data_IF_947105306621
#
_entry.id   IF_947105306621
#
_cell.length_a   1.000
_cell.length_b   1.000
_cell.length_c   1.000
_cell.angle_alpha   90.00
_cell.angle_beta   90.00
_cell.angle_gamma   90.00
#
_symmetry.space_group_name_H-M   'P 1'
#
loop_
_entity.id
_entity.type
_entity.pdbx_description
1 polymer ?
#
# COMPACT_ATOMS: atom_id res chain seq x y z
N UNK A 1 19.35 7.87 -12.65
CA UNK A 1 20.61 8.39 -11.76
C UNK A 1 19.77 8.52 -10.48
N UNK A 2 19.96 7.71 -9.49
CA UNK A 2 19.47 7.76 -8.34
C UNK A 2 20.02 8.42 -7.20
N UNK A 3 18.91 9.67 -7.11
CA UNK A 3 19.08 10.36 -6.04
C UNK A 3 19.63 9.77 -4.60
N UNK A 4 20.73 9.31 -4.14
CA UNK A 4 20.64 9.50 -2.59
C UNK A 4 20.42 10.30 -1.82
N UNK A 5 19.96 9.59 -1.00
CA UNK A 5 19.19 11.02 0.07
C UNK A 5 20.70 11.08 0.55
N UNK A 6 20.96 12.66 0.55
CA UNK A 6 22.28 13.07 1.09
C UNK A 6 22.21 13.36 2.26
N UNK A 7 23.10 13.04 3.18
CA UNK A 7 23.02 13.17 4.73
C UNK A 7 23.26 14.83 5.13
N UNK A 8 23.45 15.64 4.14
CA UNK A 8 23.08 17.18 4.61
C UNK A 8 22.89 17.72 2.78
N UNK A 9 21.68 18.20 2.67
CA UNK A 9 21.40 18.34 1.29
C UNK A 9 22.22 19.25 0.46
N UNK A 10 22.36 18.64 -0.96
CA UNK A 10 23.10 19.64 -1.71
C UNK A 10 22.80 20.93 -2.40
N UNK A 11 23.78 22.40 -1.22
CA UNK A 11 23.41 23.58 -2.20
C UNK A 11 22.56 24.69 -1.39
N UNK A 12 22.41 25.16 -0.54
CA UNK A 12 22.23 26.34 -0.27
C UNK A 12 22.74 27.66 -2.00
N UNK A 13 22.03 28.18 -2.30
CA UNK A 13 22.24 28.92 -3.43
C UNK A 13 22.48 28.02 -4.81
N UNK A 14 20.74 27.81 -5.39
CA UNK A 14 20.41 28.76 -6.82
C UNK A 14 18.99 28.04 -6.36
N UNK A 15 18.07 28.94 -5.47
CA UNK A 15 16.70 28.02 -5.92
C UNK A 15 15.87 28.66 -7.30
N UNK A 16 16.05 28.23 -8.44
CA UNK A 16 15.50 29.39 -9.51
C UNK A 16 13.59 29.88 -9.10
N UNK A 17 13.85 30.88 -9.29
CA UNK A 17 12.12 31.01 -8.75
C UNK A 17 11.29 30.16 -9.97
N UNK A 18 9.86 29.89 -8.91
CA UNK A 18 8.60 29.66 -10.32
C UNK A 18 8.27 27.91 -10.01
N UNK A 19 7.65 27.49 -8.53
CA UNK A 19 7.37 26.28 -8.73
C UNK A 19 5.94 26.26 -9.55
N UNK A 20 5.66 25.22 -10.33
CA UNK A 20 4.93 24.61 -10.48
C UNK A 20 3.57 24.21 -9.68
N UNK A 21 2.96 25.26 -9.76
CA UNK A 21 2.00 24.54 -8.07
C UNK A 21 0.74 24.99 -8.92
N UNK A 22 -0.14 23.95 -9.16
CA UNK A 22 -1.34 23.76 -9.98
C UNK A 22 -2.23 25.59 -9.32
N UNK A 23 -2.97 25.73 -10.48
CA UNK A 23 -4.11 26.69 -10.73
C UNK A 23 -4.61 26.91 -8.85
N UNK A 24 -5.07 27.48 -8.09
CA UNK A 24 -6.03 27.24 -7.36
C UNK A 24 -7.49 26.74 -7.55
N UNK A 25 -7.64 25.39 -6.70
CA UNK A 25 -9.55 25.26 -7.03
C UNK A 25 -10.38 26.17 -7.27
N UNK A 26 -11.24 25.73 -7.94
CA UNK A 26 -12.58 26.79 -8.38
C UNK A 26 -13.10 26.49 -7.12
N UNK A 27 -13.50 26.20 -5.74
CA UNK A 27 -13.58 25.68 -4.85
C UNK A 27 -12.86 25.29 -3.54
N UNK A 28 -12.71 25.90 -2.54
CA UNK A 28 -12.32 25.44 -1.45
C UNK A 28 -12.28 24.44 -1.04
N UNK A 29 -13.92 24.26 -0.58
CA UNK A 29 -14.64 23.34 0.05
C UNK A 29 -15.26 22.47 -0.50
N UNK A 30 -15.32 21.94 -1.79
CA UNK A 30 -15.19 20.82 -2.43
C UNK A 30 -14.16 19.68 -2.13
N UNK A 31 -15.27 18.47 -1.96
CA UNK A 31 -14.45 16.92 -1.91
C UNK A 31 -14.61 16.52 -2.58
N UNK A 32 -13.36 15.90 -3.27
CA UNK A 32 -13.04 15.20 -4.60
C UNK A 32 -13.42 13.90 -4.63
N UNK A 33 -14.73 13.01 -5.34
CA UNK A 33 -14.77 11.98 -4.69
C UNK A 33 -13.99 10.86 -5.42
N UNK A 34 -12.58 11.16 -6.31
CA UNK A 34 -11.83 10.36 -6.33
C UNK A 34 -10.72 10.16 -5.68
N UNK A 35 -10.74 11.05 -4.39
CA UNK A 35 -9.48 11.23 -3.56
C UNK A 35 -10.26 10.72 -1.43
N UNK A 36 -11.55 11.55 -1.98
CA UNK A 36 -12.40 10.81 -0.19
C UNK A 36 -12.97 9.81 -0.82
N UNK A 37 -12.98 9.06 0.55
CA UNK A 37 -13.80 8.21 0.77
C UNK A 37 -15.11 7.99 0.74
N UNK A 38 -15.84 7.14 0.28
CA UNK A 38 -17.39 7.24 -0.06
C UNK A 38 -18.52 7.56 0.82
N UNK A 39 -18.16 7.78 2.08
CA UNK A 39 -19.34 8.30 3.08
C UNK A 39 -18.47 9.62 3.80
N UNK A 40 -17.55 10.13 3.23
CA UNK A 40 -17.03 11.33 3.51
C UNK A 40 -18.10 12.60 2.95
N UNK A 41 -18.29 13.37 3.63
CA UNK A 41 -19.15 14.45 2.65
C UNK A 41 -19.26 16.01 3.93
N UNK A 42 -19.85 16.59 3.67
CA UNK A 42 -19.72 18.18 3.95
C UNK A 42 -21.34 18.30 4.00
N UNK A 43 -20.94 18.45 5.72
CA UNK A 43 -22.44 18.84 6.48
C UNK A 43 -23.27 19.59 5.98
N UNK A 44 -24.36 20.45 6.10
CA UNK A 44 -25.22 21.68 6.41
C UNK A 44 -24.69 22.67 6.85
N UNK A 45 -23.90 22.62 8.33
CA UNK A 45 -22.87 23.04 9.10
C UNK A 45 -21.76 23.69 8.91
N UNK A 46 -21.26 23.15 7.82
CA UNK A 46 -20.26 23.31 7.60
C UNK A 46 -18.96 22.49 7.21
N UNK A 47 -19.10 21.22 8.68
CA UNK A 47 -17.98 20.66 9.09
C UNK A 47 -18.09 19.97 8.02
N UNK A 48 -16.82 18.39 7.67
CA UNK A 48 -16.47 17.37 7.28
C UNK A 48 -17.19 16.70 8.13
N UNK A 49 -18.24 15.24 7.89
CA UNK A 49 -18.53 14.16 8.45
C UNK A 49 -17.96 12.87 7.46
N UNK A 50 -17.45 11.31 8.29
CA UNK A 50 -17.32 10.62 7.87
C UNK A 50 -18.49 8.88 8.69
N UNK A 51 -19.02 8.36 7.92
CA UNK A 51 -20.11 7.13 8.28
C UNK A 51 -20.53 7.83 8.82
N UNK A 52 -21.24 9.31 8.92
CA UNK A 52 -22.15 10.17 9.79
C UNK A 52 -21.86 10.91 10.87
N UNK A 53 -20.54 10.73 10.97
CA UNK A 53 -19.91 11.67 12.34
C UNK A 53 -19.11 12.55 11.86
N UNK A 54 -19.36 14.28 12.20
CA UNK A 54 -18.40 14.60 11.86
C UNK A 54 -17.11 14.99 12.58
N UNK A 55 -16.55 15.18 12.11
CA UNK A 55 -14.79 15.32 11.89
C UNK A 55 -14.26 16.54 13.71
N UNK A 56 -15.06 17.33 13.71
CA UNK A 56 -15.34 17.99 15.24
C UNK A 56 -15.35 16.97 16.44
N UNK A 57 -16.44 16.41 16.76
CA UNK A 57 -16.56 15.17 16.95
C UNK A 57 -15.59 14.22 17.53
N UNK A 58 -15.24 13.65 16.28
CA UNK A 58 -13.79 12.65 16.26
C UNK A 58 -12.79 13.31 16.77
N UNK A 59 -12.20 14.86 16.39
CA UNK A 59 -11.28 15.29 17.20
C UNK A 59 -11.61 15.79 18.88
N UNK A 60 -12.30 16.09 18.85
CA UNK A 60 -12.82 15.45 21.00
C UNK A 60 -13.02 14.72 21.24
N UNK A 61 -13.29 13.44 20.75
CA UNK A 61 -13.07 11.89 21.34
C UNK A 61 -12.15 11.44 21.27
N UNK A 62 -11.12 11.24 20.09
CA UNK A 62 -9.74 10.71 20.29
C UNK A 62 -8.48 11.37 19.50
N UNK A 63 -9.17 12.60 19.96
CA UNK A 63 -7.82 14.01 19.83
C UNK A 63 -7.44 13.90 18.48
N UNK A 64 -6.08 14.71 18.11
CA UNK A 64 -5.61 14.48 17.17
C UNK A 64 -3.38 14.67 17.60
N UNK A 65 -2.87 14.22 15.86
CA UNK A 65 -3.66 13.85 14.97
C UNK A 65 -3.92 12.36 15.09
N UNK A 66 -5.04 11.86 14.27
CA UNK A 66 -5.62 10.57 14.31
C UNK A 66 -5.89 9.99 12.65
N UNK A 67 -6.08 8.96 12.48
CA UNK A 67 -6.19 7.77 11.18
C UNK A 67 -7.40 7.83 11.39
N UNK A 68 -8.94 8.29 10.34
CA UNK A 68 -9.65 7.71 10.55
C UNK A 68 -10.08 7.20 9.31
N UNK A 69 -10.54 5.51 9.56
CA UNK A 69 -11.27 4.98 8.33
C UNK A 69 -12.20 4.74 8.19
N UNK A 70 -13.13 4.84 7.36
CA UNK A 70 -14.13 4.74 6.52
C UNK A 70 -14.21 3.59 6.34
N UNK A 71 -15.09 2.08 6.92
CA UNK A 71 -15.40 1.06 7.51
C UNK A 71 -16.45 0.85 6.21
N UNK A 72 -16.85 1.51 6.06
CA UNK A 72 -18.25 0.97 4.71
C UNK A 72 -17.62 0.79 3.30
N UNK A 73 -16.71 2.46 2.95
CA UNK A 73 -15.81 2.12 1.84
C UNK A 73 -15.14 0.57 1.59
N UNK A 74 -14.28 0.33 2.84
CA UNK A 74 -12.91 -0.28 2.71
C UNK A 74 -13.85 -1.74 2.42
N UNK A 75 -14.94 -2.01 2.94
CA UNK A 75 -15.61 -3.03 2.83
C UNK A 75 -16.08 -3.12 1.61
N UNK A 76 -16.69 -2.15 1.08
CA UNK A 76 -16.76 -2.22 -0.48
C UNK A 76 -15.91 -2.29 -1.77
N UNK A 77 -14.73 -1.64 -1.37
CA UNK A 77 -13.95 -1.94 -2.37
C UNK A 77 -13.10 -3.37 -2.24
N UNK A 78 -13.09 -3.84 -1.08
CA UNK A 78 -12.88 -5.26 -0.90
C UNK A 78 -13.78 -6.33 -1.87
N UNK A 79 -14.95 -6.07 -1.59
CA UNK A 79 -16.01 -6.96 -2.54
C UNK A 79 -15.57 -6.16 -4.21
N UNK A 80 -15.68 -5.20 -3.97
CA UNK A 80 -15.44 -4.77 -5.43
C UNK A 80 -13.74 -5.76 -5.91
N UNK A 81 -12.78 -5.80 -5.74
CA UNK A 81 -12.05 -6.49 -5.84
C UNK A 81 -12.31 -8.12 -5.66
N UNK A 82 -12.85 -8.61 -4.67
CA UNK A 82 -13.14 -10.17 -4.91
C UNK A 82 -14.59 -10.48 -6.18
N UNK A 83 -15.57 -9.45 -6.24
CA UNK A 83 -16.34 -9.59 -7.34
C UNK A 83 -15.67 -9.13 -8.93
N UNK A 84 -14.47 -8.55 -9.11
CA UNK A 84 -14.19 -7.85 -10.45
C UNK A 84 -13.48 -9.65 -10.33
N UNK A 85 -12.91 -9.96 -10.05
CA UNK A 85 -11.92 -11.43 -9.93
C UNK A 85 -12.93 -12.86 -9.99
N UNK A 86 -13.74 -12.91 -9.71
CA UNK A 86 -14.74 -13.71 -9.62
C UNK A 86 -13.94 -14.89 -8.67
N UNK A 87 -14.86 -15.81 -8.57
CA UNK A 87 -14.39 -17.88 -7.81
C UNK A 87 -13.02 -17.94 -8.75
N UNK A 88 -12.81 -17.44 -10.29
CA UNK A 88 -11.97 -18.18 -10.87
C UNK A 88 -10.45 -17.59 -10.56
N UNK A 89 -10.11 -16.74 -9.91
CA UNK A 89 -9.15 -15.73 -9.28
C UNK A 89 -9.00 -15.25 -7.92
N UNK A 90 -7.38 -15.36 -6.85
CA UNK A 90 -7.76 -15.13 -6.62
C UNK A 90 -7.20 -13.12 -5.72
N UNK A 91 -7.66 -12.92 -5.09
CA UNK A 91 -6.93 -11.37 -4.55
C UNK A 91 -6.73 -11.86 -3.28
N UNK A 92 -5.31 -11.57 -3.03
CA UNK A 92 -4.23 -11.42 -1.82
C UNK A 92 -4.37 -9.55 -0.88
N UNK A 93 -4.83 -9.38 -0.34
CA UNK A 93 -4.80 -8.02 0.09
C UNK A 93 -3.21 -8.22 0.77
N UNK A 94 -2.35 -6.99 0.22
CA UNK A 94 -1.39 -6.65 0.66
C UNK A 94 -0.66 -5.73 2.56
N UNK A 95 -0.48 -6.45 3.27
CA UNK A 95 -0.33 -6.78 4.64
C UNK A 95 0.15 -5.66 4.74
N UNK A 96 1.19 -5.42 4.08
CA UNK A 96 2.40 -3.95 3.97
C UNK A 96 1.51 -2.90 4.35
N UNK A 97 0.56 -2.55 3.73
CA UNK A 97 -0.53 -1.09 3.01
C UNK A 97 -0.57 -0.69 4.91
N UNK A 98 -1.61 -1.68 5.41
CA UNK A 98 -1.95 -1.63 6.82
C UNK A 98 -2.73 -2.70 7.14
N UNK A 99 -1.63 -3.52 8.28
CA UNK A 99 -2.45 -4.33 9.21
C UNK A 99 -2.53 -4.47 10.63
N UNK A 100 -3.90 -4.94 11.19
CA UNK A 100 -4.33 -4.45 12.39
C UNK A 100 -4.69 -6.26 12.46
N UNK A 101 -5.52 -6.70 13.74
CA UNK A 101 -6.45 -7.14 13.90
C UNK A 101 -8.08 -7.09 13.41
N UNK A 102 -8.39 -5.90 13.62
CA UNK A 102 -9.49 -5.52 13.10
C UNK A 102 -9.56 -5.79 11.33
N UNK A 103 -8.53 -5.06 10.59
CA UNK A 103 -8.50 -5.15 9.22
C UNK A 103 -8.90 -6.51 9.23
N UNK A 104 -7.63 -7.61 9.62
CA UNK A 104 -7.79 -9.29 9.46
C UNK A 104 -9.04 -9.67 9.49
N UNK A 105 -10.09 -9.35 10.36
CA UNK A 105 -11.14 -9.66 10.65
C UNK A 105 -12.00 -9.78 9.08
N UNK A 106 -12.30 -8.01 9.13
CA UNK A 106 -12.62 -7.45 7.75
C UNK A 106 -12.05 -8.31 6.65
N UNK A 107 -11.18 -8.32 6.01
CA UNK A 107 -10.69 -8.96 5.21
C UNK A 107 -11.23 -11.09 4.55
N UNK A 108 -11.41 -11.56 6.15
CA UNK A 108 -11.72 -12.86 5.97
C UNK A 108 -13.24 -12.56 6.06
N UNK A 109 -13.99 -11.52 6.63
CA UNK A 109 -15.46 -11.44 6.56
C UNK A 109 -15.83 -11.30 5.11
N UNK A 110 -15.12 -10.39 4.02
CA UNK A 110 -15.37 -10.16 2.71
C UNK A 110 -14.59 -11.44 2.35
N UNK A 111 -13.96 -12.38 2.26
CA UNK A 111 -13.61 -13.18 1.49
C UNK A 111 -12.23 -13.02 0.60
N UNK A 112 -11.36 -12.36 1.13
CA UNK A 112 -10.12 -12.03 0.35
C UNK A 112 -9.17 -12.66 1.22
N UNK A 113 -8.32 -13.19 0.82
CA UNK A 113 -7.13 -13.98 0.78
C UNK A 113 -5.58 -12.46 1.48
N UNK A 114 -4.71 -13.09 2.04
CA UNK A 114 -4.00 -12.21 2.75
C UNK A 114 -2.44 -12.46 2.56
N UNK A 115 -1.68 -11.39 1.99
CA UNK A 115 -0.17 -11.77 2.09
C UNK A 115 0.16 -11.20 2.79
N UNK A 116 1.13 -11.67 3.77
CA UNK A 116 2.16 -11.44 4.50
C UNK A 116 3.63 -11.15 4.24
N UNK A 117 4.21 -10.31 5.02
CA UNK A 117 6.03 -10.03 4.40
C UNK A 117 7.02 -10.54 5.59
N UNK A 118 6.63 -10.71 6.72
CA UNK A 118 7.26 -11.16 8.23
C UNK A 118 6.38 -12.09 8.67
N UNK A 119 7.42 -12.60 10.01
CA UNK A 119 6.64 -13.61 11.26
C UNK A 119 6.12 -12.35 12.11
N UNK A 120 5.53 -11.04 11.95
CA UNK A 120 4.81 -10.40 12.96
C UNK A 120 3.71 -10.51 12.45
N UNK A 121 3.29 -9.81 10.86
CA UNK A 121 2.53 -9.97 9.74
C UNK A 121 1.65 -11.01 10.24
N UNK A 122 2.04 -12.15 9.88
CA UNK A 122 1.58 -13.81 10.24
C UNK A 122 1.00 -14.05 11.66
N UNK A 123 1.93 -13.33 12.52
CA UNK A 123 1.08 -13.77 13.72
C UNK A 123 -0.16 -12.57 14.19
N UNK A 124 -0.16 -11.43 13.25
CA UNK A 124 -1.04 -10.43 13.77
C UNK A 124 -2.25 -11.40 12.53
N UNK A 125 -2.21 -11.97 11.68
CA UNK A 125 -3.21 -12.34 10.78
C UNK A 125 -3.97 -13.96 11.80
N UNK A 126 -2.66 -14.67 11.89
CA UNK A 126 -3.23 -15.96 12.61
C UNK A 126 -3.51 -15.69 13.86
N UNK A 127 -3.76 -14.75 15.06
CA UNK A 127 -4.40 -13.44 15.89
C UNK A 127 -5.54 -13.14 15.76
N UNK A 128 -5.98 -12.68 14.81
CA UNK A 128 -7.22 -12.31 14.17
C UNK A 128 -8.25 -13.58 13.42
N UNK A 129 -7.83 -14.62 13.30
CA UNK A 129 -8.46 -15.83 12.70
C UNK A 129 -8.58 -15.83 10.95
N UNK A 130 -7.73 -15.16 10.77
CA UNK A 130 -7.27 -15.66 9.04
C UNK A 130 -6.60 -17.20 9.17
N UNK A 131 -7.57 -17.88 7.89
CA UNK A 131 -6.90 -18.94 7.88
C UNK A 131 -5.99 -19.10 7.54
N UNK A 132 -4.41 -20.11 7.93
CA UNK A 132 -3.14 -19.67 7.10
C UNK A 132 -3.04 -20.54 5.81
N UNK A 133 -4.31 -21.75 4.90
CA UNK A 133 -4.21 -21.52 3.59
C UNK A 133 -4.84 -20.42 2.83
N UNK A 134 -5.29 -19.36 3.67
CA UNK A 134 -5.18 -17.96 2.36
C UNK A 134 -4.32 -17.34 3.23
N UNK A 135 -3.09 -17.53 3.20
CA UNK A 135 -2.03 -16.62 3.28
C UNK A 135 -1.23 -16.74 2.26
N UNK A 136 -0.64 -15.80 1.70
CA UNK A 136 0.54 -15.82 0.87
C UNK A 136 2.02 -15.49 1.91
N UNK A 137 3.43 -16.33 1.88
CA UNK A 137 4.09 -15.47 2.54
C UNK A 137 4.82 -15.00 1.28
N UNK A 138 5.87 -13.71 1.45
CA UNK A 138 6.51 -12.84 0.53
C UNK A 138 7.85 -12.49 1.94
N UNK A 139 8.71 -12.06 1.20
CA UNK A 139 9.71 -11.74 1.57
C UNK A 139 11.10 -12.02 1.18
N UNK A 140 12.23 -10.90 1.32
CA UNK A 140 13.18 -11.65 0.28
C UNK A 140 14.51 -11.87 1.07
N UNK A 141 14.19 -12.13 2.41
CA UNK A 141 14.78 -13.10 3.72
C UNK A 141 14.39 -13.28 4.65
N UNK A 142 13.71 -14.13 4.43
CA UNK A 142 12.56 -15.09 5.16
C UNK A 142 13.95 -16.40 6.36
N UNK A 143 13.33 -15.46 7.23
CA UNK A 143 14.26 -16.76 8.72
C UNK A 143 13.89 -17.96 8.57
N UNK A 144 14.83 -19.04 9.37
CA UNK A 144 14.65 -20.17 9.46
C UNK A 144 13.13 -20.47 10.19
N UNK A 145 12.73 -19.52 11.43
CA UNK A 145 12.21 -19.50 12.25
C UNK A 145 11.10 -19.12 11.71
N UNK A 146 10.91 -18.53 10.71
CA UNK A 146 9.51 -17.21 9.73
C UNK A 146 8.94 -19.08 9.27
N UNK A 147 10.58 -19.36 8.34
CA UNK A 147 9.86 -20.79 7.60
C UNK A 147 9.15 -21.64 8.54
N UNK A 148 9.53 -21.82 9.55
CA UNK A 148 9.09 -22.97 10.18
C UNK A 148 7.60 -22.95 10.80
N UNK A 149 7.94 -21.62 11.42
CA UNK A 149 6.06 -21.13 11.55
C UNK A 149 5.72 -21.43 10.75
N UNK A 150 5.62 -20.75 9.30
CA UNK A 150 4.41 -20.70 8.38
C UNK A 150 3.58 -21.88 7.94
N UNK A 151 5.19 -23.16 7.17
CA UNK A 151 4.66 -24.41 7.33
C UNK A 151 3.76 -25.13 8.63
N UNK A 152 4.60 -25.07 9.69
CA UNK A 152 3.76 -25.60 10.85
C UNK A 152 2.13 -25.07 10.56
N UNK A 153 1.70 -23.65 10.80
CA UNK A 153 0.48 -23.97 10.79
C UNK A 153 -0.34 -24.22 9.06
N UNK A 154 0.63 -24.17 8.41
CA UNK A 154 0.25 -24.30 6.88
C UNK A 154 -0.33 -23.35 6.24
N UNK A 155 0.64 -22.13 6.23
CA UNK A 155 0.13 -21.29 5.15
C UNK A 155 -0.12 -21.83 4.11
N UNK A 156 -0.79 -21.04 3.22
CA UNK A 156 -1.03 -21.64 1.73
C UNK A 156 -0.13 -21.57 0.78
N UNK A 157 0.31 -20.02 0.79
CA UNK A 157 1.18 -20.34 -0.40
C UNK A 157 2.76 -19.70 0.80
N UNK A 158 4.21 -19.77 -0.21
CA UNK A 158 5.07 -19.29 0.11
C UNK A 158 6.06 -18.55 -1.09
N UNK A 159 6.27 -17.61 -1.08
CA UNK A 159 6.61 -17.32 -2.36
C UNK A 159 8.11 -17.17 -2.32
N UNK A 160 8.77 -17.44 -3.19
CA UNK A 160 10.13 -18.04 -3.21
C UNK A 160 10.86 -16.96 -3.60
N UNK A 161 11.94 -16.23 -2.84
CA UNK A 161 12.98 -15.19 -3.35
C UNK A 161 14.28 -15.64 -3.96
N UNK A 162 15.13 -16.56 -3.71
CA UNK A 162 16.29 -16.90 -3.91
C UNK A 162 16.53 -18.60 -3.86
N UNK A 163 17.54 -18.86 -4.33
CA UNK A 163 17.89 -20.47 -4.16
C UNK A 163 18.25 -20.65 -3.41
N UNK A 164 18.79 -19.92 -1.98
CA UNK A 164 18.97 -20.20 -0.59
C UNK A 164 17.71 -20.69 -0.20
N UNK A 165 16.76 -19.88 -0.56
CA UNK A 165 15.46 -20.00 0.23
C UNK A 165 14.66 -21.38 0.04
N UNK A 166 14.62 -21.24 -1.76
CA UNK A 166 13.84 -23.06 -2.22
C UNK A 166 14.38 -24.27 -1.11
N UNK A 167 16.09 -24.26 -1.40
CA UNK A 167 16.42 -25.71 -0.23
C UNK A 167 16.33 -25.02 1.11
N UNK A 168 15.84 -24.41 1.76
CA UNK A 168 15.87 -23.61 3.49
C UNK A 168 14.26 -24.31 3.90
N UNK A 169 12.96 -23.91 3.10
CA UNK A 169 11.91 -23.99 2.84
C UNK A 169 11.45 -25.60 2.33
N UNK A 170 12.02 -26.29 1.75
CA UNK A 170 12.28 -27.57 1.36
C UNK A 170 12.78 -28.67 2.50
N UNK A 171 13.84 -28.34 3.05
CA UNK A 171 14.01 -28.87 3.72
C UNK A 171 13.63 -28.95 5.51
N UNK A 172 12.67 -27.54 5.96
CA UNK A 172 12.20 -27.62 6.51
C UNK A 172 10.94 -28.32 6.23
N UNK A 173 10.16 -28.12 5.77
CA UNK A 173 8.98 -28.96 5.10
C UNK A 173 8.93 -30.32 5.34
N UNK A 174 10.62 -31.19 5.20
CA UNK A 174 10.47 -32.45 4.56
C UNK A 174 10.48 -32.54 6.40
N UNK A 175 11.37 -32.08 7.07
CA UNK A 175 11.55 -32.57 8.65
C UNK A 175 10.16 -32.40 9.29
N UNK A 176 9.10 -31.32 9.31
CA UNK A 176 7.88 -31.08 9.62
C UNK A 176 6.78 -32.32 8.98
N UNK A 177 6.91 -32.84 7.92
CA UNK A 177 6.40 -34.16 7.33
C UNK A 177 5.13 -33.49 6.17
N UNK A 178 5.44 -32.12 6.06
CA UNK A 178 5.11 -31.61 4.80
C UNK A 178 5.35 -31.23 3.51
N UNK A 179 4.09 -31.05 2.68
CA UNK A 179 4.74 -30.65 1.05
C UNK A 179 4.29 -29.27 0.99
N UNK A 180 5.19 -28.08 1.18
CA UNK A 180 4.78 -26.76 1.07
C UNK A 180 4.18 -26.48 -0.41
N UNK A 181 3.28 -25.55 -0.27
CA UNK A 181 2.81 -25.19 -2.02
C UNK A 181 3.82 -23.75 -1.86
N UNK A 182 4.55 -23.64 -3.05
CA UNK A 182 5.04 -22.36 -3.11
C UNK A 182 4.81 -21.95 -4.89
N UNK A 183 5.16 -20.36 -5.07
CA UNK A 183 5.57 -19.97 -6.55
C UNK A 183 6.86 -19.62 -6.09
N UNK A 184 7.30 -19.14 -7.09
CA UNK A 184 9.06 -18.37 -7.24
C UNK A 184 8.40 -16.99 -7.70
N UNK A 185 8.92 -16.07 -7.52
CA UNK A 185 8.92 -14.78 -7.51
C UNK A 185 9.91 -14.65 -8.43
N UNK A 186 9.49 -14.11 -9.76
CA UNK A 186 10.66 -13.96 -10.45
C UNK A 186 10.69 -12.48 -10.98
N UNK A 187 12.15 -11.73 -11.46
CA UNK A 187 12.21 -10.29 -12.28
C UNK A 187 11.96 -10.64 -13.65
N UNK A 188 11.08 -9.94 -14.12
CA UNK A 188 10.59 -9.94 -15.60
C UNK A 188 11.31 -8.83 -16.24
N UNK A 189 11.92 -7.49 -15.80
CA UNK A 189 12.76 -6.65 -16.52
C UNK A 189 11.69 -5.60 -16.91
N UNK A 190 10.28 -5.37 -15.95
CA UNK A 190 9.55 -4.35 -16.30
C UNK A 190 9.00 -3.60 -14.62
N UNK A 191 9.72 -1.74 -15.09
CA UNK A 191 9.46 -1.19 -13.85
C UNK A 191 8.43 -0.05 -14.31
N UNK A 192 6.70 -0.34 -13.68
CA UNK A 192 6.05 0.56 -14.13
C UNK A 192 5.91 1.36 -13.10
N UNK A 193 5.29 2.78 -13.53
CA UNK A 193 4.69 3.56 -12.95
C UNK A 193 4.19 4.75 -13.51
N UNK A 194 3.00 5.00 -12.76
CA UNK A 194 1.64 5.95 -13.41
C UNK A 194 1.20 5.63 -14.68
N UNK A 195 1.69 6.02 -15.84
CA UNK A 195 1.33 5.81 -17.24
C UNK A 195 2.42 5.31 -18.03
N UNK A 196 3.86 5.37 -17.53
CA UNK A 196 5.13 4.90 -17.72
C UNK A 196 5.54 3.85 -17.67
N UNK A 197 5.74 3.15 -18.76
CA UNK A 197 7.10 2.11 -17.97
C UNK A 197 8.22 1.64 -18.44
N UNK A 198 9.20 1.27 -17.77
CA UNK A 198 10.88 1.12 -18.18
C UNK A 198 10.90 -0.42 -18.40
N UNK A 199 10.79 -1.09 -19.80
CA UNK A 199 11.46 -2.44 -19.95
C UNK A 199 12.98 -2.61 -20.14
N UNK A 200 13.82 -3.32 -18.85
CA UNK A 200 15.07 -3.42 -18.84
C UNK A 200 15.06 -4.99 -19.39
N UNK A 201 16.62 -5.14 -19.55
CA UNK A 201 17.40 -6.74 -19.52
C UNK A 201 17.49 -7.04 -18.72
N UNK A 202 17.85 -6.00 -17.52
CA UNK A 202 18.76 -5.96 -15.90
C UNK A 202 17.49 -5.58 -14.72
N UNK A 203 16.91 -5.93 -13.87
CA UNK A 203 16.47 -5.22 -13.01
C UNK A 203 17.42 -5.49 -11.70
N UNK A 204 18.08 -4.02 -11.72
CA UNK A 204 19.04 -4.12 -10.48
C UNK A 204 18.59 -3.21 -8.91
N UNK A 205 17.31 -5.19 -8.46
CA UNK A 205 16.45 -4.79 -7.50
C UNK A 205 16.47 -6.19 -6.17
N UNK A 206 16.39 -6.22 -5.47
CA UNK A 206 17.22 -7.46 -4.32
C UNK A 206 15.82 -7.95 -4.00
N UNK A 207 14.77 -8.36 -5.04
CA UNK A 207 13.96 -9.40 -4.99
C UNK A 207 13.96 -10.42 -6.29
N UNK A 208 12.98 -11.65 -5.97
CA UNK A 208 13.17 -12.43 -7.19
C UNK A 208 14.45 -12.92 -8.17
N UNK A 209 13.88 -13.88 -8.82
CA UNK A 209 15.17 -14.28 -9.41
C UNK A 209 14.88 -14.14 -10.90
N UNK A 210 16.25 -13.49 -11.40
CA UNK A 210 15.77 -13.24 -12.78
C UNK A 210 15.43 -13.74 -14.01
N UNK A 211 14.64 -13.23 -15.00
CA UNK A 211 14.02 -14.25 -15.98
C UNK A 211 15.25 -14.50 -17.02
N UNK A 212 16.12 -13.04 -17.13
CA UNK A 212 17.07 -13.72 -17.83
C UNK A 212 18.11 -14.18 -17.10
N UNK A 213 19.16 -14.87 -18.97
CA UNK A 213 20.32 -15.78 -18.15
C UNK A 213 19.79 -17.17 -17.68
N UNK A 214 18.49 -17.48 -18.09
CA UNK A 214 18.55 -18.63 -17.27
C UNK A 214 18.11 -19.07 -16.04
N UNK A 215 17.99 -18.20 -14.80
CA UNK A 215 17.69 -18.00 -13.64
C UNK A 215 16.60 -19.02 -13.22
N UNK A 216 15.81 -18.22 -13.63
CA UNK A 216 14.05 -19.04 -13.33
C UNK A 216 14.10 -20.24 -13.45
N UNK A 217 14.10 -20.54 -14.92
CA UNK A 217 14.06 -21.86 -15.10
C UNK A 217 14.82 -22.72 -14.25
N UNK A 218 16.15 -22.56 -14.08
CA UNK A 218 17.26 -23.38 -13.25
C UNK A 218 16.35 -22.97 -11.83
N UNK A 219 15.72 -22.36 -11.05
CA UNK A 219 15.18 -22.35 -9.93
C UNK A 219 13.95 -22.96 -9.96
N UNK A 220 13.21 -23.37 -11.12
CA UNK A 220 12.07 -24.09 -11.26
C UNK A 220 12.80 -25.48 -11.38
N UNK A 221 13.91 -25.96 -12.35
CA UNK A 221 14.47 -27.61 -12.02
C UNK A 221 14.96 -27.75 -10.52
N UNK A 222 15.08 -26.70 -9.72
CA UNK A 222 15.86 -27.26 -8.27
C UNK A 222 14.30 -27.35 -7.80
N UNK A 223 13.30 -26.55 -7.52
CA UNK A 223 11.94 -27.07 -6.87
C UNK A 223 11.32 -28.16 -7.08
N UNK A 224 11.08 -28.82 -8.08
CA UNK A 224 10.60 -29.85 -8.94
C UNK A 224 11.50 -30.57 -8.34
N UNK A 225 12.83 -31.30 -8.14
CA UNK A 225 13.28 -32.01 -7.50
C UNK A 225 12.78 -32.09 -6.50
N UNK A 226 12.61 -31.29 -5.85
CA UNK A 226 12.67 -31.53 -3.82
C UNK A 226 11.35 -31.74 -3.17
N UNK A 227 11.26 -33.57 -3.05
CA UNK A 227 9.85 -33.46 -2.59
C UNK A 227 9.09 -32.61 -1.40
N UNK A 228 9.94 -31.89 -0.59
CA UNK A 228 9.18 -30.52 0.82
C UNK A 228 8.18 -29.60 -0.28
N UNK A 229 8.71 -29.36 -1.24
CA UNK A 229 7.63 -28.45 -1.76
C UNK A 229 6.61 -29.02 -2.83
N UNK A 230 5.84 -27.90 -3.42
CA UNK A 230 4.60 -28.43 -4.51
C UNK A 230 4.66 -27.43 -5.07
N UNK A 231 5.77 -26.86 -6.17
CA UNK A 231 5.54 -25.89 -6.92
C UNK A 231 4.48 -25.70 -7.92
N UNK A 232 3.44 -24.31 -7.77
CA UNK A 232 2.05 -24.25 -7.69
C UNK A 232 1.95 -23.07 -9.06
N UNK A 233 2.94 -22.01 -8.92
CA UNK A 233 3.08 -20.99 -10.05
C UNK A 233 4.34 -19.99 -9.76
N UNK A 234 4.10 -19.12 -10.99
CA UNK A 234 5.12 -18.13 -10.94
C UNK A 234 5.09 -16.52 -10.69
N UNK A 235 4.97 -15.82 -9.34
CA UNK A 235 4.72 -14.73 -8.90
C UNK A 235 5.59 -13.54 -9.69
N UNK A 236 5.34 -12.36 -9.68
CA UNK A 236 5.93 -11.14 -10.48
C UNK A 236 5.26 -10.25 -9.87
N UNK A 237 5.89 -8.80 -9.68
CA UNK A 237 5.37 -7.72 -9.18
C UNK A 237 6.27 -6.74 -9.89
N UNK A 238 5.91 -5.60 -10.30
CA UNK A 238 6.53 -5.16 -11.71
C UNK A 238 6.53 -3.38 -11.37
N UNK A 239 5.45 -2.76 -9.95
CA UNK A 239 5.69 -1.38 -9.85
C UNK A 239 4.68 -0.85 -8.55
N UNK A 240 4.27 0.87 -8.79
CA UNK A 240 3.70 0.52 -8.08
C UNK A 240 3.09 2.08 -8.42
N UNK A 241 1.81 2.90 -7.85
CA UNK A 241 0.83 3.31 -8.28
C UNK A 241 0.69 3.34 -9.77
N UNK A 242 0.72 2.17 -10.52
CA UNK A 242 -0.07 1.80 -11.79
C UNK A 242 -1.31 2.01 -12.35
N UNK A 243 -1.61 3.34 -13.29
CA UNK A 243 -2.34 3.36 -13.72
C UNK A 243 -2.83 2.59 -15.34
N UNK A 244 -1.82 2.46 -16.31
CA UNK A 244 -1.69 1.83 -17.20
C UNK A 244 -1.35 0.47 -17.18
N UNK A 245 -2.25 -0.57 -18.15
CA UNK A 245 -1.92 -1.77 -18.45
C UNK A 245 -1.27 -2.47 -19.14
N UNK A 246 -0.28 -1.47 -19.63
CA UNK A 246 0.87 -2.20 -20.80
C UNK A 246 1.91 -2.61 -20.13
N UNK A 247 2.31 -2.24 -19.14
CA UNK A 247 3.69 -2.42 -17.72
C UNK A 247 2.82 -4.37 -17.64
N UNK A 248 1.81 -4.71 -17.14
CA UNK A 248 1.13 -5.72 -17.03
C UNK A 248 1.54 -6.82 -18.04
N UNK A 249 1.18 -6.74 -19.20
CA UNK A 249 1.09 -6.84 -20.26
C UNK A 249 2.43 -7.68 -20.96
N UNK A 250 3.06 -6.49 -20.54
CA UNK A 250 4.70 -6.69 -21.18
C UNK A 250 5.29 -7.89 -20.06
N UNK A 251 5.09 -7.98 -18.59
CA UNK A 251 5.05 -9.29 -17.65
C UNK A 251 4.35 -9.80 -17.79
N UNK A 252 3.38 -10.07 -17.92
CA UNK A 252 2.28 -11.84 -17.92
C UNK A 252 2.91 -12.24 -19.49
N UNK A 253 3.05 -11.63 -20.75
CA UNK A 253 3.81 -12.27 -21.70
C UNK A 253 4.95 -12.83 -20.89
N UNK A 254 6.03 -12.42 -20.72
CA UNK A 254 7.45 -12.94 -20.07
C UNK A 254 7.09 -13.97 -19.14
N UNK A 255 6.20 -14.11 -18.15
CA UNK A 255 5.62 -14.97 -17.26
C UNK A 255 5.43 -16.30 -18.18
N UNK A 256 4.36 -16.15 -18.76
CA UNK A 256 3.70 -17.29 -19.78
C UNK A 256 4.55 -17.69 -20.79
N UNK A 257 5.28 -16.92 -21.15
CA UNK A 257 6.70 -17.79 -21.89
C UNK A 257 7.62 -18.41 -21.13
N UNK A 258 7.77 -18.36 -19.93
CA UNK A 258 8.20 -19.06 -18.94
C UNK A 258 7.43 -20.32 -18.34
N UNK A 259 6.44 -19.77 -18.19
CA UNK A 259 5.17 -21.50 -17.84
C UNK A 259 5.42 -22.42 -19.43
N UNK A 260 5.51 -21.86 -20.44
CA UNK A 260 5.44 -22.57 -21.74
C UNK A 260 7.01 -23.09 -21.47
N UNK A 261 8.05 -22.52 -21.27
CA UNK A 261 9.22 -23.08 -21.14
C UNK A 261 9.03 -24.34 -19.85
N UNK A 262 8.75 -24.14 -19.18
CA UNK A 262 8.35 -24.99 -17.80
C UNK A 262 7.61 -26.55 -18.26
N UNK A 263 6.96 -26.41 -19.21
CA UNK A 263 5.50 -27.27 -19.94
C UNK A 263 6.83 -27.56 -20.95
N UNK A 264 7.49 -27.29 -21.88
CA UNK A 264 8.31 -28.24 -22.95
C UNK A 264 9.57 -29.09 -22.39
N UNK A 265 10.00 -28.35 -21.13
CA UNK A 265 10.83 -29.29 -20.24
C UNK A 265 10.71 -30.29 -19.54
N UNK A 266 9.62 -30.16 -19.09
CA UNK A 266 8.94 -31.02 -18.02
C UNK A 266 7.67 -31.66 -18.01
N UNK A 267 7.07 -31.50 -18.92
CA UNK A 267 5.84 -31.61 -19.18
C UNK A 267 4.99 -31.37 -18.00
N UNK A 268 5.38 -30.37 -16.98
CA UNK A 268 3.83 -29.77 -16.20
C UNK A 268 3.94 -28.53 -16.54
N UNK A 269 2.02 -28.42 -16.37
CA UNK A 269 1.79 -27.13 -16.63
C UNK A 269 1.22 -26.84 -15.24
N UNK A 270 1.91 -25.39 -14.55
CA UNK A 270 1.64 -24.74 -13.67
C UNK A 270 0.38 -24.23 -13.93
N UNK A 271 -0.18 -24.40 -12.81
CA UNK A 271 -2.05 -24.09 -12.27
C UNK A 271 -1.92 -22.43 -12.00
N UNK A 272 -1.01 -22.01 -11.74
CA UNK A 272 -1.16 -20.67 -11.00
C UNK A 272 -0.26 -19.37 -11.69
N UNK A 273 -0.91 -18.15 -11.95
CA UNK A 273 0.34 -17.18 -12.03
C UNK A 273 -0.43 -16.01 -10.76
N UNK A 274 0.77 -15.55 -10.45
CA UNK A 274 0.80 -13.94 -9.40
C UNK A 274 1.39 -13.04 -10.14
N UNK A 275 0.13 -12.19 -10.28
CA UNK A 275 1.07 -10.75 -11.09
C UNK A 275 1.32 -9.59 -9.81
N UNK A 276 1.00 -9.77 -8.73
CA UNK A 276 1.32 -8.85 -7.83
C UNK A 276 0.39 -7.85 -7.44
N UNK A 277 0.73 -7.01 -6.85
CA UNK A 277 0.47 -5.56 -6.44
C UNK A 277 0.94 -4.49 -7.65
N UNK A 278 0.62 -2.81 -7.39
CA UNK A 278 1.05 -1.80 -7.73
C UNK A 278 -0.19 -0.88 -8.40
N UNK A 279 -0.76 -1.61 -8.41
CA UNK A 279 -2.19 -1.12 -8.36
C UNK A 279 -2.50 0.42 -7.79
N UNK A 280 -2.62 1.65 -8.92
CA UNK A 280 -2.88 2.84 -8.09
C UNK A 280 -3.73 3.61 -7.73
N UNK A 281 -3.87 4.34 -6.96
CA UNK A 281 -5.35 5.10 -6.32
C UNK A 281 -4.50 6.67 -6.92
N UNK A 282 -6.16 7.45 -6.56
CA UNK A 282 -5.76 9.04 -6.68
C UNK A 282 -5.06 9.59 -5.06
N UNK A 283 -4.29 10.39 -4.90
CA UNK A 283 -3.96 10.79 -4.31
C UNK A 283 -4.10 12.46 -3.79
N UNK A 284 -4.45 13.24 -5.73
CA UNK A 284 -4.57 14.62 -5.88
C UNK A 284 -6.17 13.85 -7.05
N UNK A 285 -6.65 15.49 -7.40
CA UNK A 285 -7.92 15.54 -8.46
C UNK A 285 -6.90 15.07 -10.14
N UNK A 286 -6.05 15.15 -10.12
CA UNK A 286 -4.90 15.06 -11.63
C UNK A 286 -5.29 13.36 -11.84
N UNK A 287 -5.15 12.63 -10.45
CA UNK A 287 -5.08 11.40 -10.75
C UNK A 287 -6.30 10.58 -11.21
N UNK A 288 -6.18 9.49 -12.25
CA UNK A 288 -7.08 8.56 -12.26
C UNK A 288 -7.19 7.18 -13.16
N UNK A 289 -7.04 6.34 -11.49
CA UNK A 289 -6.77 5.14 -11.67
C UNK A 289 -8.00 4.20 -11.72
N UNK A 290 -7.39 3.17 -13.00
CA UNK A 290 -8.34 1.98 -12.88
C UNK A 290 -9.58 1.37 -12.21
N UNK A 291 -10.73 1.20 -12.56
CA UNK A 291 -11.37 0.51 -11.68
C UNK A 291 -11.03 -1.15 -11.68
N UNK A 292 -11.30 -1.73 -10.43
CA UNK A 292 -11.20 -3.27 -10.59
C UNK A 292 -11.73 -3.86 -11.40
N UNK A 293 -12.49 -3.70 -11.34
CA UNK A 293 -13.18 -4.64 -13.10
C UNK A 293 -12.64 -4.53 -14.11
N UNK A 294 -12.12 -3.07 -14.58
CA UNK A 294 -11.52 -2.74 -15.89
C UNK A 294 -10.51 -3.78 -15.45
N UNK A 295 -9.62 -3.75 -14.36
CA UNK A 295 -8.21 -4.65 -14.49
C UNK A 295 -8.20 -5.77 -14.29
N UNK A 296 -9.51 -6.04 -13.63
CA UNK A 296 -9.40 -7.84 -13.84
C UNK A 296 -9.60 -8.23 -15.15
N UNK A 297 -10.74 -7.62 -16.15
CA UNK A 297 -11.35 -7.92 -17.49
C UNK A 297 -9.89 -7.69 -18.28
N UNK A 298 -8.97 -6.80 -18.10
CA UNK A 298 -8.07 -6.49 -18.82
C UNK A 298 -6.77 -7.48 -18.53
N UNK A 299 -6.30 -7.80 -17.15
CA UNK A 299 -5.76 -9.04 -16.97
C UNK A 299 -6.06 -9.99 -17.21
N UNK A 300 -7.13 -11.10 -17.43
CA UNK A 300 -7.98 -11.91 -17.55
C UNK A 300 -7.72 -12.32 -19.31
N UNK A 301 -8.13 -11.21 -20.08
CA UNK A 301 -7.79 -11.38 -21.80
C UNK A 301 -6.61 -11.22 -21.70
N UNK A 302 -5.56 -10.08 -21.41
CA UNK A 302 -3.95 -10.47 -21.64
C UNK A 302 -3.85 -11.63 -21.28
N UNK A 303 -3.82 -12.63 -20.28
CA UNK A 303 -3.58 -14.00 -19.73
C UNK A 303 -3.78 -15.03 -20.21
N UNK A 304 -5.35 -14.49 -20.81
CA UNK A 304 -5.63 -15.76 -22.05
C UNK A 304 -5.36 -15.63 -23.46
N UNK A 305 -4.98 -14.56 -24.00
CA UNK A 305 -4.30 -14.78 -25.23
C UNK A 305 -2.65 -15.24 -25.24
N UNK A 306 -2.36 -14.99 -24.12
CA UNK A 306 -0.84 -15.06 -24.03
C UNK A 306 -0.87 -16.45 -23.89
N UNK A 307 -1.84 -16.96 -23.34
CA UNK A 307 -1.87 -18.51 -23.15
C UNK A 307 -2.10 -19.41 -24.28
N UNK A 308 -3.30 -18.59 -24.61
CA UNK A 308 -3.71 -19.58 -25.67
C UNK A 308 -2.46 -19.49 -27.10
N UNK A 309 -1.94 -18.38 -27.40
CA UNK A 309 -0.65 -17.96 -28.03
C UNK A 309 0.32 -19.14 -27.99
N UNK A 310 0.57 -19.54 -26.61
CA UNK A 310 1.67 -20.47 -25.85
C UNK A 310 1.44 -22.23 -26.13
N UNK A 311 -0.43 -22.18 -26.48
CA UNK A 311 -0.62 -23.50 -26.35
C UNK A 311 -0.78 -23.72 -24.78
N UNK A 312 -1.13 -23.10 -23.60
CA UNK A 312 -1.05 -23.61 -22.35
C UNK A 312 -2.93 -23.49 -22.24
N UNK A 313 -2.85 -24.37 -21.07
CA UNK A 313 -4.46 -24.21 -20.18
C UNK A 313 -4.38 -22.49 -19.27
N UNK A 314 -5.22 -21.90 -19.47
CA UNK A 314 -5.17 -20.62 -18.82
C UNK A 314 -5.20 -20.46 -16.95
N UNK A 315 -3.40 -20.36 -16.08
CA UNK A 315 -3.75 -20.93 -15.08
C UNK A 315 -4.67 -19.50 -14.43
N UNK A 316 -4.97 -20.18 -12.92
CA UNK A 316 -5.76 -19.17 -12.54
C UNK A 316 -4.69 -17.77 -11.81
N UNK A 317 -5.31 -16.80 -12.17
CA UNK A 317 -4.92 -15.94 -11.67
C UNK A 317 -4.99 -15.19 -10.03
N UNK A 318 -3.69 -14.61 -9.66
CA UNK A 318 -3.92 -13.65 -8.44
C UNK A 318 -3.34 -12.48 -8.87
N UNK A 319 -3.62 -11.58 -7.45
CA UNK A 319 -3.42 -10.17 -7.43
C UNK A 319 -3.00 -9.45 -6.37
N UNK A 320 -2.14 -8.21 -6.00
CA UNK A 320 -2.00 -8.43 -4.00
C UNK A 320 -2.33 -6.48 -4.54
N UNK A 321 -3.40 -6.61 -4.43
CA UNK A 321 -4.08 -4.88 -4.01
C UNK A 321 -3.53 -4.71 -2.58
N UNK A 322 -2.82 -3.79 -1.93
CA UNK A 322 -3.16 -3.28 -0.77
C UNK A 322 -3.90 -1.70 -0.77
N UNK A 323 -2.51 -0.80 -1.53
CA UNK A 323 -2.80 0.24 -1.91
C UNK A 323 -4.27 0.67 -2.28
N UNK A 324 -4.87 0.22 -2.84
CA UNK A 324 -6.27 0.44 -4.10
C UNK A 324 -7.38 -0.32 -3.02
N UNK A 325 -6.97 -1.10 -1.90
CA UNK A 325 -7.98 -1.16 -1.12
C UNK A 325 -8.22 -0.42 0.36
N UNK A 326 -7.22 0.01 0.79
CA UNK A 326 -7.23 0.75 2.21
C UNK A 326 -6.63 2.18 2.22
N UNK A 327 -6.15 2.73 0.96
CA UNK A 327 -5.53 3.98 0.72
C UNK A 327 -6.37 5.14 0.93
N UNK A 328 -7.65 5.18 -0.15
CA UNK A 328 -8.58 5.93 -0.25
C UNK A 328 -9.73 6.09 1.09
N UNK A 329 -9.53 4.34 1.82
CA UNK A 329 -10.42 4.40 2.69
C UNK A 329 -10.51 5.31 3.97
N UNK A 330 -9.21 5.96 4.12
CA UNK A 330 -8.50 6.65 5.50
C UNK A 330 -8.06 8.08 5.21
N UNK A 331 -8.60 9.01 6.00
CA UNK A 331 -7.62 10.16 6.11
C UNK A 331 -7.07 10.20 7.41
N UNK A 332 -5.89 11.61 7.40
CA UNK A 332 -5.41 11.47 8.70
C UNK A 332 -5.74 13.34 9.26
N UNK A 333 -6.09 13.46 10.33
CA UNK A 333 -6.98 14.70 10.84
C UNK A 333 -5.91 15.42 12.18
N UNK A 334 -6.09 16.67 11.37
CA UNK A 334 -4.76 17.15 12.30
C UNK A 334 -5.29 18.33 12.92
N UNK A 335 -4.86 18.98 14.18
CA UNK A 335 -5.22 20.60 14.51
C UNK A 335 -4.47 21.52 13.68
N UNK A 336 -4.09 22.57 13.56
CA UNK A 336 -3.32 23.94 12.76
C UNK A 336 -3.23 24.21 14.26
N UNK A 337 -1.81 24.42 14.14
CA UNK A 337 -1.35 25.00 15.38
C UNK A 337 -0.48 26.59 15.02
N UNK A 338 0.10 26.38 14.22
CA UNK A 338 1.14 27.87 13.72
C UNK A 338 0.79 27.72 12.45
N UNK A 339 0.61 29.00 12.42
CA UNK A 339 0.90 30.00 10.84
C UNK A 339 1.99 31.04 10.59
N UNK A 340 2.34 30.64 9.67
CA UNK A 340 3.94 31.58 9.21
C UNK A 340 3.73 31.78 7.58
N UNK A 341 2.94 33.08 7.24
CA UNK A 341 3.48 34.20 5.95
C UNK A 341 4.76 34.05 5.63
N UNK A 342 4.79 34.00 4.31
CA UNK A 342 6.37 34.35 3.62
C UNK A 342 5.98 35.07 2.95
N UNK A 343 5.98 36.16 3.42
CA UNK A 343 5.64 37.50 1.99
C UNK A 343 6.35 37.09 0.66
N UNK A 344 5.02 37.06 -0.63
CA UNK A 344 5.81 36.80 -2.00
C UNK A 344 6.37 35.36 -2.63
N UNK A 345 5.23 34.64 -1.26
CA UNK A 345 6.18 33.08 -1.53
C UNK A 345 5.19 32.27 -1.06
N UNK A 346 5.18 32.01 0.17
CA UNK A 346 3.68 30.86 0.70
C UNK A 346 3.49 30.88 2.06
N UNK A 347 2.63 30.69 2.39
CA UNK A 347 2.37 30.25 4.24
C UNK A 347 2.52 28.97 4.35
N UNK A 348 3.44 28.65 5.53
CA UNK A 348 3.88 27.92 6.16
C UNK A 348 2.50 27.53 7.24
N UNK A 349 1.89 26.17 7.07
CA UNK A 349 0.48 25.91 8.20
C UNK A 349 1.64 24.60 8.79
N UNK A 350 1.92 24.98 10.33
CA UNK A 350 1.88 23.61 11.41
C UNK A 350 0.85 22.86 12.09
N UNK A 351 1.22 21.91 11.72
CA UNK A 351 0.22 20.72 12.14
C UNK A 351 0.56 19.80 13.49
N UNK A 352 0.11 19.14 14.29
CA UNK A 352 0.30 18.51 15.52
C UNK A 352 0.70 17.18 15.26
N UNK A 353 1.19 16.82 13.84
CA UNK A 353 1.34 15.11 13.81
C UNK A 353 2.74 15.94 12.65
N UNK A 354 3.08 15.18 11.43
CA UNK A 354 4.40 14.99 10.54
C UNK A 354 4.87 14.09 10.14
N UNK A 355 5.40 13.85 10.12
CA UNK A 355 6.53 13.05 9.12
C UNK A 355 6.85 11.31 10.05
N UNK A 356 6.74 11.59 11.03
CA UNK A 356 6.80 10.82 12.17
C UNK A 356 4.92 9.69 11.92
N UNK A 357 4.38 10.45 11.55
CA UNK A 357 2.27 9.67 11.03
C UNK A 357 2.66 9.57 9.97
N UNK A 358 3.23 10.52 8.59
CA UNK A 358 3.06 10.47 7.07
C UNK A 358 4.82 10.40 6.86
N UNK A 359 5.55 9.96 6.55
CA UNK A 359 6.92 9.98 6.19
C UNK A 359 6.75 9.92 4.97
N UNK A 360 5.79 9.91 3.93
CA UNK A 360 5.55 9.33 2.44
C UNK A 360 5.87 10.83 1.82
N UNK A 361 5.77 11.84 1.98
CA UNK A 361 6.44 13.20 1.51
C UNK A 361 7.84 13.21 1.15
N UNK A 362 8.09 12.93 2.82
CA UNK A 362 9.69 13.26 2.79
C UNK A 362 10.65 12.28 1.70
N UNK A 363 9.78 10.53 2.15
CA UNK A 363 10.36 9.76 1.59
C UNK A 363 10.27 8.98 0.14
N UNK A 364 9.52 9.22 -0.30
CA UNK A 364 9.03 9.46 -2.01
C UNK A 364 8.64 10.05 -2.52
N UNK A 365 8.24 11.40 -2.42
CA UNK A 365 8.19 13.25 -2.82
C UNK A 365 6.43 12.14 -3.03
N UNK A 366 5.83 11.68 -2.01
CA UNK A 366 4.47 11.52 -2.36
C UNK A 366 3.57 12.70 -2.43
N UNK A 367 2.77 13.48 -3.38
CA UNK A 367 1.71 14.66 -3.39
C UNK A 367 0.38 13.71 -2.57
N UNK A 368 0.24 14.90 -2.21
CA UNK A 368 -0.95 14.73 -1.09
C UNK A 368 -2.27 15.98 -1.25
N UNK A 369 -3.64 15.58 -1.72
CA UNK A 369 -4.49 16.49 -1.47
C UNK A 369 -4.44 16.95 0.49
N UNK A 370 -4.89 18.19 0.70
CA UNK A 370 -5.51 18.84 1.76
C UNK A 370 -6.87 19.74 2.23
N UNK A 371 -7.74 19.48 3.10
CA UNK A 371 -8.71 19.91 3.03
C UNK A 371 -8.84 20.91 4.46
N UNK A 372 -9.92 22.11 4.87
CA UNK A 372 -10.47 22.69 5.71
C UNK A 372 -11.19 21.51 6.36
N UNK A 373 -11.68 21.10 7.30
CA UNK A 373 -12.71 20.37 7.57
C UNK A 373 -13.73 20.09 9.15
N UNK A 374 -12.82 21.57 9.56
CA UNK A 374 -13.96 21.86 10.64
C UNK A 374 -15.57 23.00 10.58
N UNK A 375 -14.93 23.51 9.18
CA UNK A 375 -15.97 24.70 8.96
C UNK A 375 -15.86 24.81 7.22
N UNK A 376 -16.60 25.51 6.65
CA UNK A 376 -16.62 26.33 5.35
C UNK A 376 -16.20 27.38 5.54
N UNK A 377 -15.13 28.00 4.16
CA UNK A 377 -14.68 29.60 4.13
C UNK A 377 -14.97 30.16 2.64
N UNK A 378 -15.38 31.18 2.83
CA UNK A 378 -15.91 31.54 1.45
C UNK A 378 -14.16 33.13 1.44
N UNK A 379 -12.92 32.68 2.29
CA UNK A 379 -11.88 33.36 1.77
C UNK A 379 -10.99 32.94 0.64
N UNK A 380 -10.33 33.81 0.01
CA UNK A 380 -9.24 33.96 -0.87
C UNK A 380 -8.47 32.97 -0.77
N UNK A 381 -8.16 31.76 -1.42
CA UNK A 381 -7.03 30.66 -1.82
C UNK A 381 -5.97 31.50 -1.21
N UNK A 382 -4.89 30.66 -0.58
CA UNK A 382 -3.83 30.90 0.02
C UNK A 382 -2.62 29.85 -0.29
N UNK A 383 -1.61 30.10 -1.15
CA UNK A 383 -0.54 28.94 -1.37
C UNK A 383 0.06 28.91 0.27
N UNK A 384 -0.17 27.40 0.37
CA UNK A 384 0.40 26.53 1.43
C UNK A 384 1.40 25.58 1.42
N UNK A 385 2.28 25.29 2.39
CA UNK A 385 3.05 24.16 2.68
C UNK A 385 2.51 23.43 4.43
N UNK A 386 1.52 22.61 4.32
CA UNK A 386 1.84 21.25 5.38
C UNK A 386 2.79 20.94 5.89
N UNK A 387 3.44 21.33 7.03
CA UNK A 387 4.61 20.61 7.83
C UNK A 387 3.97 20.20 9.05
N UNK A 388 4.88 19.40 9.77
CA UNK A 388 4.46 19.18 10.99
C UNK A 388 5.19 19.34 11.93
N UNK A 389 5.46 18.83 13.06
CA UNK A 389 6.17 19.62 14.54
C UNK A 389 7.55 19.17 14.73
N UNK A 390 8.28 18.24 13.90
CA UNK A 390 9.25 17.61 13.80
C UNK A 390 10.35 18.87 14.13
N UNK A 391 11.73 18.69 14.75
CA UNK A 391 12.58 19.16 14.98
C UNK A 391 14.13 18.66 13.13
N UNK A 392 12.99 18.99 12.16
CA UNK A 392 13.64 18.44 10.79
C UNK A 392 12.77 19.44 10.14
N UNK A 393 13.90 19.84 8.89
CA UNK A 393 13.50 21.06 7.93
C UNK A 393 12.79 20.32 7.13
N UNK A 394 13.10 18.79 6.58
CA UNK A 394 11.88 18.04 5.75
C UNK A 394 10.96 17.68 6.31
N UNK A 395 10.21 17.72 7.47
CA UNK A 395 9.22 17.40 7.96
C UNK A 395 7.73 18.37 7.50
N UNK A 396 8.08 17.46 5.97
CA UNK A 396 6.56 17.95 5.50
C UNK A 396 5.52 17.10 4.91
N UNK A 397 4.42 17.57 5.53
CA UNK A 397 3.12 16.82 5.08
C UNK A 397 2.62 16.31 3.62
N UNK A 398 2.64 18.18 3.17
CA UNK A 398 1.84 18.17 1.83
C UNK A 398 2.49 19.73 1.53
N UNK A 399 3.18 19.15 -0.02
CA UNK A 399 4.81 19.58 -0.22
C UNK A 399 4.07 21.35 -0.77
N UNK A 400 3.04 21.64 -1.39
CA UNK A 400 2.22 22.70 -2.18
C UNK A 400 0.67 22.47 -2.28
N UNK A 401 -0.26 22.86 -1.66
CA UNK A 401 -1.67 22.76 -1.67
C UNK A 401 -2.36 24.19 -1.25
N UNK A 402 -3.60 24.81 -1.73
CA UNK A 402 -4.49 25.80 -1.00
C UNK A 402 -5.10 25.42 0.18
N UNK A 403 -5.23 26.92 0.70
CA UNK A 403 -6.45 26.36 1.84
C UNK A 403 -6.75 27.80 2.00
N UNK A 404 -7.84 28.00 2.77
CA UNK A 404 -8.44 29.21 2.57
C UNK A 404 -7.68 30.65 3.50
N UNK A 405 -7.47 31.62 2.70
CA UNK A 405 -6.60 32.72 3.72
C UNK A 405 -7.08 33.19 4.79
N UNK A 406 -8.43 32.73 5.31
CA UNK A 406 -8.67 33.03 6.70
C UNK A 406 -8.51 31.77 7.81
N UNK A 407 -7.58 31.09 7.26
CA UNK A 407 -7.27 29.59 8.27
C UNK A 407 -6.37 30.36 9.48
N UNK A 408 -6.42 29.42 10.66
CA UNK A 408 -6.76 29.30 11.79
C UNK A 408 -6.11 28.41 12.71
N UNK A 409 -4.90 28.83 13.83
CA UNK A 409 -4.79 27.52 14.56
C UNK A 409 -6.09 27.39 15.45
N UNK A 410 -6.43 26.15 15.44
CA UNK A 410 -7.44 25.35 16.30
C UNK A 410 -8.42 24.67 14.82
N UNK A 411 -8.52 25.18 13.75
CA UNK A 411 -9.14 24.67 12.56
C UNK A 411 -8.43 23.23 12.17
N UNK A 412 -9.33 22.29 11.99
CA UNK A 412 -9.27 21.09 11.69
C UNK A 412 -8.87 20.98 10.52
N UNK A 413 -7.86 20.12 9.70
CA UNK A 413 -7.30 20.32 8.79
C UNK A 413 -7.35 18.32 8.07
N UNK A 414 -7.28 18.00 6.84
CA UNK A 414 -7.49 16.95 6.73
C UNK A 414 -6.85 15.94 5.42
N UNK A 415 -6.15 15.01 5.38
CA UNK A 415 -4.96 14.64 4.41
C UNK A 415 -5.82 13.33 4.15
N UNK A 416 -6.87 13.54 2.76
CA UNK A 416 -7.17 12.12 2.33
C UNK A 416 -5.96 10.70 1.51
N UNK A 417 -6.97 9.63 1.44
CA UNK A 417 -5.49 8.97 0.91
C UNK A 417 -4.31 8.54 1.90
N UNK A 418 -4.99 8.30 3.38
CA UNK A 418 -3.89 8.18 3.95
C UNK A 418 -3.56 6.85 4.73
N UNK A 419 -4.81 6.04 4.13
CA UNK A 419 -4.57 4.58 4.50
C UNK A 419 -3.06 3.60 3.79
N UNK A 420 -3.04 3.60 3.36
CA UNK A 420 -2.21 2.58 3.04
C UNK A 420 -0.14 3.25 3.15
N UNK A 421 0.22 3.04 4.24
CA UNK A 421 1.57 3.06 4.21
C UNK A 421 2.05 4.24 5.04
N UNK A 422 0.94 4.83 5.67
CA UNK A 422 1.31 5.91 6.67
C UNK A 422 1.42 5.24 7.66
N UNK A 423 0.25 4.68 8.60
CA UNK A 423 0.65 3.99 9.90
C UNK A 423 1.19 2.84 10.16
N UNK A 424 1.65 2.51 9.10
CA UNK A 424 2.62 1.13 8.57
C UNK A 424 3.78 1.46 8.95
N UNK A 425 4.29 2.39 7.94
CA UNK A 425 5.66 3.35 8.49
C UNK A 425 5.61 4.48 9.80
N UNK A 426 5.13 4.60 10.41
CA UNK A 426 4.97 5.38 11.58
C UNK A 426 6.05 5.10 12.38
N UNK A 427 6.73 6.22 13.05
CA UNK A 427 7.90 6.28 13.82
C UNK A 427 7.68 7.10 15.10
N UNK A 428 8.09 7.17 16.13
CA UNK A 428 8.77 7.81 17.45
C UNK A 428 9.69 8.74 17.29
N UNK A 429 9.89 9.23 16.27
CA UNK A 429 10.82 10.68 15.88
C UNK A 429 10.56 11.84 16.81
N UNK A 430 11.62 11.79 17.13
CA UNK A 430 11.56 13.27 18.53
C UNK A 430 10.37 13.26 19.37
N UNK A 431 10.22 11.64 19.96
CA UNK A 431 9.67 10.38 20.71
C UNK A 431 8.29 11.33 20.85
N UNK A 432 7.64 11.19 19.70
CA UNK A 432 6.27 11.10 19.47
C UNK A 432 5.22 10.43 19.32
N UNK A 433 4.32 9.98 19.95
CA UNK A 433 3.54 9.07 20.45
C UNK A 433 2.93 8.68 18.75
N UNK A 434 2.87 7.30 18.36
CA UNK A 434 2.01 7.11 17.37
C UNK A 434 0.75 7.45 17.55
N UNK A 435 -0.24 7.71 16.36
CA UNK A 435 -1.64 8.61 16.38
C UNK A 435 -2.67 6.62 16.33
N UNK A 436 -3.64 6.98 16.85
CA UNK A 436 -4.86 6.16 17.21
C UNK A 436 -4.86 5.95 15.36
N UNK A 437 -5.65 4.58 15.22
CA UNK A 437 -6.99 4.43 13.90
C UNK A 437 -7.96 4.06 14.75
N UNK A 438 -8.90 4.93 14.28
CA UNK A 438 -10.52 5.30 14.59
C UNK A 438 -10.73 4.30 13.09
N UNK A 439 -12.04 3.27 13.17
CA UNK A 439 -13.07 3.33 12.58
C UNK A 439 -13.99 3.38 12.34
N UNK A 440 -15.04 3.95 11.58
CA UNK A 440 -16.57 4.56 11.66
C UNK A 440 -17.31 3.72 10.17
N UNK A 441 -18.35 3.89 10.85
CA UNK A 441 -19.23 3.08 10.65
C UNK A 441 -20.50 3.58 10.80
N UNK A 442 -21.60 3.81 10.22
CA UNK A 442 -22.93 3.30 11.02
C UNK A 442 -23.30 4.47 11.70
N UNK A 443 -22.85 5.37 12.33
CA UNK A 443 -22.78 6.50 13.34
C UNK A 443 -22.03 6.08 14.36
N UNK A 444 -21.26 5.45 14.28
CA UNK A 444 -20.51 5.00 15.31
C UNK A 444 -18.79 5.01 14.91
N UNK A 445 -17.91 4.86 16.10
CA UNK A 445 -16.36 5.26 15.43
C UNK A 445 -15.83 4.39 17.10
N UNK A 446 -14.89 3.63 16.55
CA UNK A 446 -13.61 2.85 17.58
C UNK A 446 -12.96 2.62 17.28
N UNK A 447 -12.09 2.58 18.15
CA UNK A 447 -10.48 2.51 18.48
C UNK A 447 -10.26 1.09 18.16
N UNK A 448 -9.44 0.98 16.69
CA UNK A 448 -9.02 -0.30 16.19
C UNK A 448 -7.62 -0.14 16.73
N UNK A 449 -6.53 0.34 16.84
CA UNK A 449 -5.40 0.87 17.16
C UNK A 449 -5.31 1.74 18.03
N UNK A 450 -5.14 1.78 19.38
CA UNK A 450 -5.28 3.20 20.13
C UNK A 450 -3.69 3.90 20.17
N UNK A 451 -4.14 4.94 20.22
CA UNK A 451 -3.01 6.02 20.67
C UNK A 451 -1.62 5.36 21.54
N UNK A 452 -0.52 5.69 21.38
CA UNK A 452 0.47 5.06 22.25
C UNK A 452 0.55 6.61 23.47
N UNK A 453 0.74 5.67 24.82
CA UNK A 453 1.13 6.97 25.80
C UNK A 453 2.43 7.33 25.95
N UNK A 454 3.24 8.36 26.82
CA UNK A 454 4.32 8.01 27.29
C UNK A 454 4.86 6.69 28.21
N UNK A 455 3.93 5.58 28.44
CA UNK A 455 4.34 4.46 28.85
C UNK A 455 4.97 3.58 28.11
N UNK A 456 4.11 3.72 27.17
CA UNK A 456 3.98 2.98 25.67
C UNK A 456 5.95 2.92 25.07
N UNK A 457 5.97 4.22 25.13
CA UNK A 457 7.56 4.79 24.42
C UNK A 457 8.45 4.05 25.27
N UNK A 458 8.39 4.63 26.99
CA UNK A 458 9.64 4.41 27.71
C UNK A 458 9.31 2.38 28.24
N UNK A 459 8.52 1.55 27.65
CA UNK A 459 8.22 0.17 27.91
C UNK A 459 9.69 -0.09 27.58
N UNK A 460 10.50 -0.13 26.09
CA UNK A 460 11.81 -0.76 26.29
C UNK A 460 12.76 0.09 27.03
N UNK A 461 13.36 1.07 27.35
CA UNK A 461 13.91 1.90 28.55
C UNK A 461 14.00 1.04 29.67
N UNK A 462 15.43 0.49 29.94
CA UNK A 462 15.87 0.12 31.45
C UNK A 462 16.17 0.39 31.82
N UNK A 463 16.84 1.99 32.04
CA UNK A 463 17.33 3.15 32.84
C UNK A 463 17.55 4.16 32.13
#
# INVERSE_FOLDING_TARGET
MSRSAHPAGPRHADVLPEGHYTAPPADLNALDPKVWSRTVTRTPEGAVSVGGIDVTRLAEEFGTPAYFIDEDDFRARAQAWRTAFGEGADVFYAGKAFLSRAIVRWLHEEGLNLDVCSGGELSTALSAGMPAERIAFHGNNKSAAEIEKAVSVGVGHIVLDSFQEIVRVAHIAEQLGKRQRVLIRVTVGVEAHTHEFIATAHEDQKFGIALADGQAAEAVRRALKLDGLELVGIHSHIGSQIFDMAGFEVAARRVVSLLAEIRDEHGVELPEIDLGGGLGIAYTSDDDPREPHEIAKALGEIVTRECEAAGLRTPRISVEPGRAIVGPTAFTLYEVGTIKPLDGLRTYVSVDGGMSDNIRTALYDAEYSVSLVSRTSDADPMLVRVVGKHCESGDIVVRDAFLPSDLAPGDLIAVPATGAYCRSMASNYNHALRPPVVAVRDGEARVIVRRETEEDLLRLDVG
#
